data_IF_495472689494
#
_entry.id   IF_495472689494
#
_cell.length_a   1.000
_cell.length_b   1.000
_cell.length_c   1.000
_cell.angle_alpha   90.00
_cell.angle_beta   90.00
_cell.angle_gamma   90.00
#
_symmetry.space_group_name_H-M   'P 1'
#
loop_
_entity.id
_entity.type
_entity.pdbx_description
1 polymer ?
#
# COMPACT_ATOMS: atom_id res chain seq x y z
N UNK A 1 -1.11 2.61 -3.19
CA UNK A 1 -1.67 2.81 -1.96
C UNK A 1 -0.64 4.12 -0.89
N UNK A 2 0.25 3.69 -1.13
CA UNK A 2 1.53 4.94 -0.78
C UNK A 2 0.95 6.02 -1.01
N UNK A 3 1.22 6.07 -2.60
CA UNK A 3 0.85 7.35 -2.84
C UNK A 3 -0.25 7.80 -2.47
N UNK A 4 -1.69 7.14 -2.72
CA UNK A 4 -3.18 7.36 -2.63
C UNK A 4 -3.45 8.02 -0.94
N UNK A 5 -1.84 7.50 0.09
CA UNK A 5 -2.22 7.95 1.09
C UNK A 5 -1.23 9.49 1.56
N UNK A 6 -0.19 9.34 1.30
CA UNK A 6 0.88 9.98 1.23
C UNK A 6 0.51 11.54 0.48
N UNK A 7 -0.02 11.41 -0.95
CA UNK A 7 0.05 12.61 -1.93
C UNK A 7 -0.09 14.07 -0.98
N UNK A 8 -1.33 14.24 -0.34
CA UNK A 8 -1.55 15.59 -0.19
C UNK A 8 -0.53 16.11 0.79
N UNK A 9 -0.06 15.41 1.97
CA UNK A 9 1.39 15.56 2.40
C UNK A 9 2.52 16.16 1.96
N UNK A 10 3.10 14.94 1.17
CA UNK A 10 3.62 15.13 -0.42
C UNK A 10 3.80 16.39 -0.87
N UNK A 11 2.15 16.68 -1.65
CA UNK A 11 2.93 18.01 -2.65
C UNK A 11 3.12 19.18 -1.57
N UNK A 12 2.59 19.01 0.13
CA UNK A 12 2.61 20.24 0.66
C UNK A 12 3.75 20.73 0.84
N UNK A 13 4.70 19.45 0.89
CA UNK A 13 6.54 20.00 1.35
C UNK A 13 7.24 19.71 -0.16
N UNK A 14 7.28 20.24 -1.52
CA UNK A 14 7.44 19.94 -2.67
C UNK A 14 8.26 19.07 -3.50
N UNK A 15 7.19 17.56 -2.81
CA UNK A 15 7.79 15.98 -2.90
C UNK A 15 7.44 16.27 -4.41
N UNK A 16 8.29 15.68 -5.25
CA UNK A 16 7.80 15.12 -6.99
C UNK A 16 6.24 14.60 -6.77
N UNK A 17 5.38 14.90 -8.13
CA UNK A 17 4.19 14.44 -8.38
C UNK A 17 4.44 12.65 -7.91
N UNK A 18 3.22 12.16 -7.30
CA UNK A 18 2.92 10.50 -7.20
C UNK A 18 1.95 10.00 -8.12
N UNK A 19 1.32 8.78 -8.09
CA UNK A 19 0.79 8.62 -9.25
C UNK A 19 -0.67 9.18 -8.82
N UNK A 20 -1.27 9.80 -7.90
CA UNK A 20 -1.96 10.74 -8.04
C UNK A 20 -2.46 11.67 -8.85
N UNK A 21 -1.61 12.81 -8.75
CA UNK A 21 -0.67 14.36 -9.44
C UNK A 21 -0.99 13.78 -11.03
N UNK A 22 -0.22 12.83 -11.26
CA UNK A 22 0.29 12.25 -12.87
C UNK A 22 -0.80 11.82 -13.50
N UNK A 23 -1.91 11.04 -12.93
CA UNK A 23 -2.78 10.48 -13.37
C UNK A 23 -4.12 11.67 -13.58
N UNK A 24 -3.97 12.66 -12.61
CA UNK A 24 -4.78 13.70 -12.89
C UNK A 24 -4.79 14.84 -14.15
N UNK A 25 -3.17 14.57 -13.73
CA UNK A 25 -2.93 15.97 -14.94
C UNK A 25 -2.77 15.34 -16.12
N UNK A 26 -2.46 13.62 -16.68
CA UNK A 26 -2.39 13.06 -17.91
C UNK A 26 -4.34 12.85 -18.33
N UNK A 27 -5.02 12.96 -17.45
CA UNK A 27 -6.99 12.58 -17.59
C UNK A 27 -7.52 13.67 -17.47
N UNK A 28 -7.04 14.85 -16.71
CA UNK A 28 -8.01 15.67 -16.71
C UNK A 28 -8.62 15.54 -15.50
N UNK A 29 -9.05 14.67 -14.73
CA UNK A 29 -9.75 13.86 -13.23
C UNK A 29 -9.72 14.56 -12.45
N UNK A 30 -11.08 14.30 -11.40
CA UNK A 30 -10.78 14.63 -10.19
C UNK A 30 -10.41 13.89 -9.33
N UNK A 31 -9.59 14.74 -8.20
CA UNK A 31 -8.80 13.56 -7.38
C UNK A 31 -9.77 12.27 -6.74
N UNK A 32 -10.87 12.38 -6.37
CA UNK A 32 -11.72 11.23 -6.03
C UNK A 32 -12.08 10.19 -7.05
N UNK A 33 -11.78 10.81 -8.45
CA UNK A 33 -12.09 9.69 -9.71
C UNK A 33 -10.94 9.25 -9.41
N UNK A 34 -9.91 9.73 -9.71
CA UNK A 34 -8.11 8.84 -9.58
C UNK A 34 -8.12 8.26 -8.47
N UNK A 35 -8.66 8.68 -7.24
CA UNK A 35 -8.46 7.37 -6.07
C UNK A 35 -9.23 6.12 -6.24
N UNK A 36 -10.56 6.46 -7.03
CA UNK A 36 -11.41 5.14 -7.05
C UNK A 36 -11.08 4.28 -7.73
N UNK A 37 -10.32 4.73 -8.87
CA UNK A 37 -9.53 4.18 -10.20
C UNK A 37 -8.16 3.62 -9.18
N UNK A 38 -7.14 4.46 -8.74
CA UNK A 38 -6.13 3.70 -8.12
C UNK A 38 -6.98 2.35 -7.22
N UNK A 39 -7.86 2.56 -6.36
CA UNK A 39 -8.20 1.83 -5.16
C UNK A 39 -8.73 0.42 -6.19
N UNK A 40 -9.08 0.55 -7.05
CA UNK A 40 -9.79 -0.70 -8.26
C UNK A 40 -8.61 -1.21 -9.15
N UNK A 41 -6.97 -0.41 -9.62
CA UNK A 41 -6.67 -1.27 -10.23
C UNK A 41 -5.32 -2.05 -9.19
N UNK A 42 -5.36 -1.64 -7.22
CA UNK A 42 -4.65 -2.64 -6.12
C UNK A 42 -5.90 -3.53 -6.13
N UNK A 43 -7.52 -3.41 -6.16
CA UNK A 43 -7.96 -4.49 -6.07
C UNK A 43 -7.77 -5.60 -6.59
N UNK A 44 -7.67 -5.43 -8.38
CA UNK A 44 -7.48 -6.09 -9.29
C UNK A 44 -6.03 -6.44 -9.30
N UNK A 45 -4.85 -6.04 -8.63
CA UNK A 45 -3.58 -7.30 -8.97
C UNK A 45 -3.54 -7.77 -7.30
N UNK A 46 -4.35 -7.48 -6.10
CA UNK A 46 -4.52 -8.52 -5.58
C UNK A 46 -5.32 -9.88 -5.83
N UNK A 47 -6.48 -9.73 -6.69
CA UNK A 47 -6.91 -10.32 -7.58
C UNK A 47 -5.97 -11.38 -8.23
N UNK A 48 -5.07 -10.89 -8.58
CA UNK A 48 -4.07 -11.68 -9.73
C UNK A 48 -2.95 -12.04 -8.72
N UNK A 49 -2.33 -11.11 -7.91
CA UNK A 49 -1.79 -11.76 -6.66
C UNK A 49 -2.47 -13.40 -6.42
N UNK A 50 -4.06 -13.20 -5.67
CA UNK A 50 -4.30 -14.46 -4.84
C UNK A 50 -4.22 -15.34 -6.49
N UNK A 51 -4.67 -15.27 -7.42
CA UNK A 51 -4.83 -16.20 -8.71
C UNK A 51 -3.23 -17.08 -8.77
N UNK A 52 -2.27 -16.23 -9.04
CA UNK A 52 -0.66 -16.62 -8.87
C UNK A 52 -0.63 -18.01 -7.44
N UNK A 53 -0.84 -17.21 -6.88
CA UNK A 53 -0.99 -17.94 -5.29
C UNK A 53 -1.65 -19.56 -5.19
N UNK A 54 -2.57 -19.73 -6.33
CA UNK A 54 -3.58 -21.11 -5.89
C UNK A 54 -2.58 -22.40 -7.19
N UNK A 55 -2.19 -21.86 -8.22
CA UNK A 55 -1.32 -22.61 -9.63
C UNK A 55 -0.08 -22.68 -9.43
N UNK A 56 -0.03 -24.12 -10.12
CA UNK A 56 1.42 -24.43 -9.85
C UNK A 56 2.52 -23.36 -10.92
N UNK A 57 3.45 -23.27 -10.12
CA UNK A 57 4.47 -22.29 -10.62
C UNK A 57 5.82 -22.52 -10.96
N UNK A 58 6.87 -21.95 -11.63
CA UNK A 58 8.16 -22.14 -11.69
C UNK A 58 9.22 -21.30 -10.91
N UNK A 59 8.67 -20.42 -10.11
CA UNK A 59 9.06 -19.71 -8.83
C UNK A 59 8.76 -20.22 -7.55
N UNK A 60 9.48 -20.91 -6.71
CA UNK A 60 9.09 -21.26 -5.47
C UNK A 60 8.43 -20.17 -4.98
N UNK A 61 7.42 -21.02 -3.99
CA UNK A 61 6.50 -20.64 -2.82
C UNK A 61 7.06 -19.31 -1.73
N UNK A 62 8.24 -20.04 -1.51
CA UNK A 62 9.28 -19.49 -0.74
C UNK A 62 9.69 -18.17 -0.86
N UNK A 63 10.47 -17.73 -2.06
CA UNK A 63 10.57 -16.64 -2.63
C UNK A 63 9.69 -15.99 -2.81
N UNK A 64 8.39 -16.09 -3.23
CA UNK A 64 6.89 -15.47 -3.17
C UNK A 64 6.25 -15.13 -2.29
N UNK A 65 6.33 -15.95 -1.26
CA UNK A 65 6.03 -15.34 0.14
C UNK A 65 6.48 -14.06 0.79
N UNK A 66 8.01 -14.15 0.57
CA UNK A 66 8.42 -12.79 1.25
C UNK A 66 7.50 -11.54 -0.06
N UNK A 67 7.49 -11.31 -1.34
CA UNK A 67 6.95 -10.35 -1.91
C UNK A 67 5.58 -10.09 -1.57
N UNK A 68 4.48 -10.68 -1.27
CA UNK A 68 3.46 -11.53 -0.93
C UNK A 68 3.56 -10.63 0.83
N UNK A 69 3.92 -11.42 1.76
CA UNK A 69 4.36 -10.29 2.87
C UNK A 69 4.70 -9.07 2.58
N UNK A 70 5.37 -8.36 1.99
CA UNK A 70 5.68 -7.19 1.65
C UNK A 70 4.59 -6.13 1.06
N UNK A 71 3.74 -6.81 -0.04
CA UNK A 71 2.52 -6.35 -0.39
C UNK A 71 1.37 -6.40 0.84
N UNK A 72 1.38 -7.55 1.76
CA UNK A 72 0.63 -7.37 3.00
C UNK A 72 0.73 -6.24 3.74
N UNK A 73 2.04 -5.83 4.34
CA UNK A 73 2.36 -4.90 5.11
C UNK A 73 2.38 -3.72 4.32
N UNK A 74 2.42 -3.27 3.18
CA UNK A 74 1.99 -2.21 2.68
C UNK A 74 0.77 -1.96 2.77
N UNK A 75 -0.08 -3.41 2.51
CA UNK A 75 -1.63 -2.66 3.23
C UNK A 75 -1.89 -2.33 4.26
N UNK A 76 -1.31 -3.03 5.16
CA UNK A 76 -1.39 -2.60 6.58
C UNK A 76 -0.93 -1.39 7.07
N UNK A 77 0.24 -0.53 6.40
CA UNK A 77 0.67 0.73 6.63
C UNK A 77 -0.13 1.94 5.87
N UNK A 78 -1.18 1.46 4.94
CA UNK A 78 -1.30 2.35 4.25
C UNK A 78 -3.09 2.50 3.81
N UNK A 79 -3.93 1.83 4.48
CA UNK A 79 -4.87 1.06 4.46
C UNK A 79 -5.48 2.77 5.07
N UNK A 80 -5.42 3.08 6.13
CA UNK A 80 -6.12 3.73 7.10
C UNK A 80 -5.49 5.53 7.31
N UNK A 81 -4.29 5.52 5.79
CA UNK A 81 -4.41 6.59 5.92
C UNK A 81 -2.65 6.28 5.85
N UNK A 82 -1.49 6.86 5.78
CA UNK A 82 -0.16 6.92 6.15
C UNK A 82 0.40 6.81 7.43
N UNK A 83 1.33 5.64 7.52
CA UNK A 83 0.98 5.19 8.55
C UNK A 83 2.60 4.95 8.97
N UNK A 84 3.38 4.82 7.54
CA UNK A 84 5.05 4.65 7.72
C UNK A 84 5.70 5.46 8.53
N UNK A 85 5.26 6.94 7.96
CA UNK A 85 6.43 7.52 8.47
C UNK A 85 5.73 9.01 9.86
N UNK A 86 4.45 8.89 10.20
CA UNK A 86 3.81 8.95 10.48
C UNK A 86 3.39 8.37 12.41
N UNK A 87 4.06 8.35 13.10
CA UNK A 87 3.95 7.45 14.55
C UNK A 87 2.90 7.83 14.95
N UNK A 88 2.37 8.64 14.98
CA UNK A 88 1.08 8.80 15.42
C UNK A 88 -0.08 7.95 15.73
N UNK A 89 -0.16 6.85 14.54
CA UNK A 89 -0.81 5.83 14.13
C UNK A 89 -0.87 4.72 14.65
N UNK A 90 -1.77 3.48 14.63
CA UNK A 90 -1.61 2.20 14.99
C UNK A 90 -0.50 1.13 15.01
N UNK A 91 0.59 2.10 13.97
CA UNK A 91 1.73 0.95 13.77
C UNK A 91 2.65 0.72 14.90
N UNK A 92 2.78 2.22 15.59
CA UNK A 92 3.40 1.86 16.86
C UNK A 92 3.24 0.76 17.89
N UNK A 93 1.72 0.46 18.14
CA UNK A 93 0.85 -0.42 18.79
C UNK A 93 1.18 -1.90 18.45
N UNK A 94 0.86 -2.22 17.16
CA UNK A 94 1.26 -2.84 16.83
C UNK A 94 3.16 -3.81 16.28
N UNK A 95 4.04 -2.46 16.31
CA UNK A 95 5.22 -2.59 16.45
C UNK A 95 5.59 -3.19 18.04
N UNK A 96 5.55 -2.62 19.12
CA UNK A 96 5.19 -2.96 20.36
C UNK A 96 4.98 -4.42 20.38
N UNK A 97 3.37 -5.08 19.96
CA UNK A 97 3.05 -5.97 20.58
C UNK A 97 3.68 -6.95 19.93
N UNK A 98 4.62 -7.09 18.91
CA UNK A 98 4.69 -7.98 17.72
C UNK A 98 6.29 -8.53 18.20
N UNK A 99 7.11 -7.01 18.68
CA UNK A 99 8.56 -6.71 18.81
C UNK A 99 9.08 -6.82 20.35
N UNK A 100 8.22 -6.46 21.11
CA UNK A 100 8.81 -5.30 22.54
C UNK A 100 8.22 -6.44 23.63
N UNK A 101 6.34 -6.54 23.52
CA UNK A 101 6.02 -7.19 24.36
C UNK A 101 6.02 -8.88 24.28
N UNK A 102 6.89 -9.38 25.38
CA UNK A 102 6.05 -10.70 25.12
C UNK A 102 4.89 -11.41 24.76
N UNK A 103 4.49 -12.73 24.74
CA UNK A 103 2.79 -13.73 24.49
C UNK A 103 3.34 -14.15 26.11
N UNK A 104 2.15 -13.71 26.89
CA UNK A 104 1.63 -14.35 28.07
C UNK A 104 1.50 -15.82 28.69
#
# INVERSE_FOLDING_TARGET
MDDMAGHEFEQERGHEPSAVECYMKQHGTSKEEVLLELQKLVSNAWKEVNRQCLYPREVPMLILMRVLNLARVIELLYKDGEAFTHSTTKLKNIITSILVDPVP
#
